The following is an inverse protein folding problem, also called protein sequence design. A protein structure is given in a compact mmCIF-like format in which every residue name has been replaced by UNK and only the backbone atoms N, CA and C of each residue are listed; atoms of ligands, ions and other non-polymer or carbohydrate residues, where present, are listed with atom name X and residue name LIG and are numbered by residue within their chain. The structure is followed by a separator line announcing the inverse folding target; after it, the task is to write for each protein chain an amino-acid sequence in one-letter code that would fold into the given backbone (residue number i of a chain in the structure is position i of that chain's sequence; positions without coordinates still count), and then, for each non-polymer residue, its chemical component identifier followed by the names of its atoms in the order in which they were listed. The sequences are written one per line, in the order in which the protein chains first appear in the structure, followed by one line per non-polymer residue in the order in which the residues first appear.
data_IF_631583289862
#
_entry.id   IF_631583289862
#
_cell.length_a   1.000
_cell.length_b   1.000
_cell.length_c   1.000
_cell.angle_alpha   90.00
_cell.angle_beta   90.00
_cell.angle_gamma   90.00
#
_symmetry.space_group_name_H-M   'P 1'
#
loop_
_entity.id
_entity.type
_entity.pdbx_description
1 polymer ?
#
# COMPACT_ATOMS: atom_id res chain seq x y z
N UNK A 1 0.79 3.15 -11.49
CA UNK A 1 0.68 1.83 -10.90
C UNK A 1 1.66 1.50 -10.15
N UNK A 2 3.14 1.82 -10.89
CA UNK A 2 4.27 1.25 -10.61
C UNK A 2 4.51 1.62 -9.03
N UNK A 3 4.19 2.70 -7.98
CA UNK A 3 4.20 2.91 -6.93
C UNK A 3 3.27 1.97 -6.04
N UNK A 4 2.17 1.52 -6.34
CA UNK A 4 1.32 0.18 -5.90
C UNK A 4 2.02 -1.03 -5.82
N UNK A 5 2.47 -1.50 -7.29
CA UNK A 5 3.19 -2.61 -7.41
C UNK A 5 4.56 -2.81 -6.50
N UNK A 6 5.30 -1.35 -6.32
CA UNK A 6 6.66 -1.64 -5.77
C UNK A 6 6.44 -1.58 -3.91
N UNK A 7 5.21 -0.69 -3.57
CA UNK A 7 5.25 -1.21 -1.86
C UNK A 7 4.66 -2.57 -1.93
N UNK A 8 3.58 -2.94 -2.66
CA UNK A 8 3.34 -4.56 -2.86
C UNK A 8 3.97 -5.43 -2.78
N UNK A 9 5.47 -5.81 -3.59
CA UNK A 9 6.55 -6.22 -3.60
C UNK A 9 7.22 -6.20 -2.62
N UNK A 10 7.60 -4.66 -2.01
CA UNK A 10 8.15 -4.73 -0.98
C UNK A 10 7.62 -5.64 0.46
N UNK A 11 6.52 -5.56 0.52
CA UNK A 11 5.14 -6.38 1.55
C UNK A 11 5.15 -7.55 1.26
N UNK A 12 5.73 -8.13 0.21
CA UNK A 12 5.10 -9.64 -0.03
C UNK A 12 7.01 -10.39 0.09
N UNK A 13 7.81 -9.87 -0.48
CA UNK A 13 9.32 -9.93 0.27
C UNK A 13 9.46 -10.10 1.45
N UNK A 14 9.14 -9.25 2.13
CA UNK A 14 9.25 -9.29 4.12
C UNK A 14 8.23 -10.65 4.10
N UNK A 15 7.10 -10.60 3.80
CA UNK A 15 5.96 -11.90 4.41
C UNK A 15 6.74 -12.99 4.32
N UNK A 16 7.31 -13.09 2.80
CA UNK A 16 7.98 -14.41 2.74
C UNK A 16 9.04 -14.80 3.65
N UNK A 17 10.13 -13.83 3.13
CA UNK A 17 11.78 -13.99 3.89
C UNK A 17 11.13 -13.96 5.96
N UNK A 18 10.32 -13.45 6.23
CA UNK A 18 9.95 -13.57 7.52
C UNK A 18 8.88 -14.74 8.03
N UNK A 19 8.36 -15.35 7.11
CA UNK A 19 7.51 -16.84 7.23
C UNK A 19 6.14 -16.48 7.64
N UNK A 20 5.69 -14.67 8.10
CA UNK A 20 4.44 -14.75 8.40
C UNK A 20 3.13 -14.85 8.02
N UNK A 21 3.58 -15.59 6.98
CA UNK A 21 2.35 -16.31 6.25
C UNK A 21 0.94 -15.69 6.03
N UNK A 22 1.00 -14.17 5.96
CA UNK A 22 -0.03 -12.78 5.94
C UNK A 22 -0.69 -13.46 4.33
N UNK A 23 -1.72 -12.61 4.05
CA UNK A 23 -2.19 -12.21 2.77
C UNK A 23 -1.79 -11.29 2.33
N UNK A 24 -1.22 -10.34 0.79
CA UNK A 24 -1.49 -9.09 0.98
C UNK A 24 -2.27 -9.08 -0.56
N UNK A 25 -3.74 -8.64 -0.27
CA UNK A 25 -4.38 -7.82 -1.19
C UNK A 25 -4.04 -6.18 -1.37
N UNK A 26 -4.45 -5.75 -3.15
CA UNK A 26 -4.38 -5.16 -3.77
C UNK A 26 -5.70 -4.75 -4.22
N UNK A 27 -6.36 -3.74 -4.08
CA UNK A 27 -8.17 -3.08 -4.13
C UNK A 27 -8.93 -4.23 -4.15
N UNK A 28 -9.28 -4.97 -3.65
CA UNK A 28 -9.85 -5.77 -3.61
C UNK A 28 -10.46 -5.98 -1.92
N UNK A 29 -11.23 -5.21 -1.83
CA UNK A 29 -11.98 -5.46 0.14
C UNK A 29 -12.35 -4.23 0.33
N UNK A 30 -13.46 -4.30 1.28
CA UNK A 30 -14.11 -3.14 2.13
C UNK A 30 -13.44 -3.58 3.56
N UNK A 31 -12.50 -2.43 4.03
CA UNK A 31 -11.68 -2.52 5.40
C UNK A 31 -12.13 -1.27 5.91
N UNK A 32 -12.28 -0.99 7.46
CA UNK A 32 -12.92 -0.07 8.58
C UNK A 32 -11.63 0.10 9.17
N UNK A 33 -11.10 1.63 8.63
CA UNK A 33 -10.06 1.75 9.74
C UNK A 33 -10.62 3.69 10.16
N UNK A 34 -11.40 3.30 10.91
CA UNK A 34 -12.51 4.53 11.50
C UNK A 34 -11.39 6.00 12.17
N UNK A 35 -11.23 6.75 11.40
CA UNK A 35 -10.68 8.08 12.00
C UNK A 35 -11.35 8.71 13.23
N UNK A 36 -11.45 8.66 13.96
CA UNK A 36 -11.90 9.51 14.83
C UNK A 36 -13.57 9.40 14.88
N UNK A 37 -14.59 8.50 14.61
CA UNK A 37 -15.81 8.47 14.46
C UNK A 37 -16.30 9.31 12.92
N UNK A 38 -15.49 9.38 12.14
CA UNK A 38 -15.67 10.28 11.20
C UNK A 38 -15.88 9.79 9.36
N UNK A 39 -14.58 9.02 9.52
CA UNK A 39 -13.73 8.25 8.53
C UNK A 39 -13.48 7.20 7.93
N UNK A 40 -13.96 6.35 7.61
CA UNK A 40 -13.70 5.11 7.40
C UNK A 40 -12.28 4.85 6.04
N UNK A 41 -11.68 4.44 5.92
CA UNK A 41 -11.19 3.95 4.83
C UNK A 41 -11.08 2.46 4.29
N UNK A 42 -12.37 2.64 3.58
CA UNK A 42 -12.95 1.50 2.53
C UNK A 42 -12.27 0.78 1.74
N UNK A 43 -11.30 1.04 0.99
CA UNK A 43 -10.26 0.56 0.00
C UNK A 43 -9.14 1.20 0.12
N UNK A 44 -8.15 0.50 0.68
CA UNK A 44 -7.06 0.47 0.56
C UNK A 44 -6.25 0.32 -0.83
N UNK A 45 -5.22 0.91 -1.35
CA UNK A 45 -4.54 0.61 -2.21
C UNK A 45 -3.91 -0.94 -2.06
N UNK A 46 -3.16 -1.13 -1.14
CA UNK A 46 -2.54 -2.35 -0.39
C UNK A 46 -2.87 -2.61 0.83
N UNK A 47 -3.13 -3.59 0.93
CA UNK A 47 -3.63 -4.31 3.02
C UNK A 47 -2.80 -5.44 2.91
N UNK A 48 -2.28 -5.53 3.93
CA UNK A 48 -1.88 -6.90 4.70
C UNK A 48 -1.93 -7.30 5.91
N UNK A 49 -3.16 -8.66 6.06
CA UNK A 49 -3.98 -9.29 6.34
C UNK A 49 -3.10 -10.69 7.23
N UNK A 50 -2.88 -10.31 8.66
CA UNK A 50 -1.82 -11.48 9.32
C UNK A 50 -2.51 -13.15 9.01
N UNK A 51 -2.13 -13.65 8.97
CA UNK A 51 -1.91 -15.35 8.65
C UNK A 51 -3.59 -15.63 10.00
N UNK A 52 -3.55 -15.41 10.96
CA UNK A 52 -4.36 -15.46 11.81
C UNK A 52 -5.77 -14.78 11.87
N UNK A 53 -5.96 -14.13 11.21
CA UNK A 53 -7.24 -13.19 10.84
C UNK A 53 -7.67 -13.68 9.37
N UNK A 54 -6.67 -14.29 8.62
CA UNK A 54 -7.37 -14.41 7.50
C UNK A 54 -7.65 -16.15 7.68
N UNK A 55 -7.06 -16.89 9.17
CA UNK A 55 -7.73 -18.42 9.40
C UNK A 55 -9.27 -18.26 9.80
N UNK A 56 -9.38 -16.80 10.30
CA UNK A 56 -10.65 -16.57 11.26
C UNK A 56 -11.73 -16.25 9.96
N UNK A 57 -11.22 -15.36 8.94
CA UNK A 57 -12.46 -15.27 7.45
C UNK A 57 -13.26 -16.67 7.49
N UNK A 58 -14.32 -16.63 7.58
CA UNK A 58 -15.27 -17.72 6.52
C UNK A 58 -15.07 -17.98 5.10
N UNK A 59 -15.56 -18.77 4.52
CA UNK A 59 -14.94 -19.30 3.09
C UNK A 59 -15.89 -18.19 1.50
N UNK A 60 -16.53 -17.62 2.40
CA UNK A 60 -17.44 -16.40 0.97
C UNK A 60 -16.43 -15.10 1.32
N UNK A 61 -16.09 -14.73 2.67
CA UNK A 61 -14.93 -13.74 3.12
C UNK A 61 -13.58 -14.14 2.32
N UNK A 62 -13.01 -15.07 2.13
CA UNK A 62 -12.02 -15.66 1.72
C UNK A 62 -12.16 -15.67 0.47
N UNK A 63 -12.81 -15.82 0.03
CA UNK A 63 -13.32 -15.94 -1.82
C UNK A 63 -13.66 -14.40 -2.72
N UNK A 64 -14.49 -13.73 -1.80
CA UNK A 64 -15.04 -12.64 -2.39
C UNK A 64 -14.34 -11.13 -2.33
N UNK A 65 -14.01 -10.70 -1.12
CA UNK A 65 -13.44 -10.16 -0.70
C UNK A 65 -14.65 -8.85 -0.59
N UNK A 66 -16.01 -9.23 -1.02
CA UNK A 66 -17.36 -8.64 -1.05
C UNK A 66 -18.28 -9.28 -0.32
N UNK A 67 -19.29 -8.71 0.44
CA UNK A 67 -19.96 -9.69 1.61
C UNK A 67 -20.05 -8.43 2.46
N UNK A 68 -20.84 -9.44 4.10
CA UNK A 68 -20.88 -8.56 5.13
C UNK A 68 -19.40 -8.00 5.88
N UNK A 69 -18.77 -6.79 5.67
CA UNK A 69 -17.46 -6.50 5.72
C UNK A 69 -16.98 -7.14 7.18
N UNK A 70 -16.68 -7.89 7.33
CA UNK A 70 -15.13 -8.42 8.52
C UNK A 70 -14.52 -6.93 8.64
N UNK A 71 -14.89 -6.17 9.98
CA UNK A 71 -14.79 -5.25 10.18
C UNK A 71 -13.04 -5.21 10.76
N UNK A 72 -12.17 -5.83 10.22
CA UNK A 72 -10.76 -5.83 10.68
C UNK A 72 -10.38 -4.80 11.51
N UNK A 73 -10.48 -4.04 11.98
CA UNK A 73 -9.97 -2.82 12.97
C UNK A 73 -8.35 -3.04 12.60
N UNK A 74 -7.70 -1.99 11.37
CA UNK A 74 -6.59 -1.74 11.22
C UNK A 74 -6.06 -1.23 12.26
N UNK A 75 -4.45 -1.74 12.85
CA UNK A 75 -3.80 -0.72 13.89
C UNK A 75 -2.96 0.00 12.86
N UNK A 76 -2.35 0.20 11.77
CA UNK A 76 -1.33 0.84 11.26
C UNK A 76 -1.83 1.06 9.76
N UNK A 77 -2.00 2.42 9.23
CA UNK A 77 -2.04 2.93 7.91
C UNK A 77 -1.25 3.90 7.46
N UNK A 78 -0.76 4.21 6.38
CA UNK A 78 0.11 5.06 5.15
C UNK A 78 -0.73 5.09 4.78
N UNK A 79 -0.94 6.74 4.38
CA UNK A 79 -1.13 7.39 3.24
C UNK A 79 0.54 8.02 2.69
N UNK A 80 0.74 7.34 1.42
CA UNK A 80 2.00 7.39 0.77
C UNK A 80 1.07 8.82 -0.55
N UNK A 81 2.18 9.93 -0.29
CA UNK A 81 1.85 10.81 -1.23
C UNK A 81 3.38 10.95 -2.05
N UNK A 82 3.78 10.66 -3.05
CA UNK A 82 4.90 10.18 -3.87
C UNK A 82 5.32 12.02 -4.55
N UNK A 83 4.34 12.64 -5.08
CA UNK A 83 4.38 13.62 -5.57
C UNK A 83 4.28 14.55 -4.63
N UNK A 84 3.80 14.92 -3.17
CA UNK A 84 4.06 15.75 -2.67
C UNK A 84 5.52 15.46 -1.31
N UNK A 85 6.26 14.60 -1.80
CA UNK A 85 6.90 14.00 -0.82
C UNK A 85 6.60 13.52 0.36
N UNK A 86 5.63 13.01 0.58
CA UNK A 86 5.10 13.25 2.19
C UNK A 86 4.53 11.38 2.48
N UNK A 87 4.72 10.95 3.81
CA UNK A 87 3.56 10.12 3.95
C UNK A 87 3.37 10.22 5.56
N UNK A 88 2.34 10.00 5.30
CA UNK A 88 1.49 10.09 6.87
C UNK A 88 1.15 8.67 7.23
N UNK A 89 1.10 8.88 8.60
CA UNK A 89 1.59 7.17 9.54
C UNK A 89 0.26 7.20 10.26
N UNK A 90 -0.71 6.84 10.10
CA UNK A 90 -1.87 6.78 11.04
C UNK A 90 -1.78 5.20 11.79
N UNK A 91 -2.13 5.45 13.63
CA UNK A 91 -1.71 3.99 14.29
C UNK A 91 -3.00 4.19 15.24
N UNK A 92 -3.52 3.02 15.72
CA UNK A 92 -4.66 2.92 16.85
C UNK A 92 -3.77 2.51 17.96
N UNK A 93 -4.07 3.46 18.85
CA UNK A 93 -3.97 3.30 20.20
C UNK A 93 -4.52 2.35 21.17
N UNK A 94 -3.96 1.36 21.87
CA UNK A 94 -4.74 0.46 22.68
C UNK A 94 -6.58 1.01 23.44
N UNK A 95 -6.46 2.37 23.11
CA UNK A 95 -7.95 3.00 23.68
C UNK A 95 -8.29 3.42 22.36
N UNK A 96 -8.40 2.83 21.28
CA UNK A 96 -8.59 2.68 20.22
C UNK A 96 -8.74 3.52 19.18
N UNK A 97 -8.06 4.79 19.99
CA UNK A 97 -7.79 5.81 18.89
C UNK A 97 -6.88 5.98 18.27
N UNK A 98 -7.46 6.36 16.94
CA UNK A 98 -6.28 6.39 15.74
C UNK A 98 -5.80 8.07 16.12
N UNK A 99 -4.12 8.08 15.71
CA UNK A 99 -3.82 9.32 15.67
C UNK A 99 -3.31 9.52 14.34
N UNK A 100 -2.31 10.57 13.70
CA UNK A 100 -2.17 10.72 12.48
C UNK A 100 -0.91 11.17 12.52
N UNK A 101 0.35 11.25 12.20
CA UNK A 101 1.99 11.45 12.61
C UNK A 101 2.57 11.71 10.68
N UNK A 102 2.73 13.15 10.58
CA UNK A 102 3.57 13.78 9.88
C UNK A 102 4.65 12.72 9.47
N UNK A 103 5.50 12.33 8.37
CA UNK A 103 6.74 11.39 8.49
C UNK A 103 8.19 11.85 7.47
N UNK A 104 7.14 12.85 6.61
CA UNK A 104 8.07 13.33 5.29
C UNK A 104 7.98 12.00 4.10
N UNK A 105 9.22 12.20 3.53
CA UNK A 105 9.83 10.94 2.54
C UNK A 105 10.89 10.52 3.08
N UNK A 106 10.63 9.78 4.20
CA UNK A 106 11.72 8.58 4.98
C UNK A 106 11.37 7.24 4.59
N UNK A 107 12.22 6.55 4.93
CA UNK A 107 12.08 5.15 5.04
C UNK A 107 11.13 4.55 6.35
N UNK A 108 10.10 3.89 6.41
CA UNK A 108 8.87 3.90 7.31
C UNK A 108 8.89 2.33 8.30
N UNK A 109 9.89 2.48 9.11
CA UNK A 109 9.31 1.41 10.05
C UNK A 109 7.91 0.71 10.29
N UNK A 110 7.67 -0.76 10.09
CA UNK A 110 6.92 -1.43 10.50
C UNK A 110 6.31 -1.48 11.94
N UNK A 111 7.07 -1.21 12.95
CA UNK A 111 7.29 -1.14 14.33
C UNK A 111 7.27 -2.87 14.69
N UNK A 112 6.15 -2.72 15.88
CA UNK A 112 5.80 -4.48 16.30
C UNK A 112 4.47 -4.35 15.48
N UNK A 113 3.84 -4.05 14.55
CA UNK A 113 2.82 -4.34 13.70
C UNK A 113 3.10 -5.00 12.61
N UNK A 114 4.55 -4.87 12.31
CA UNK A 114 5.22 -5.19 10.49
C UNK A 114 6.12 -5.55 11.32
N UNK A 115 7.20 -6.29 12.25
CA UNK A 115 7.98 -6.86 12.49
C UNK A 115 9.27 -7.30 11.63
N UNK A 116 10.24 -6.49 11.65
CA UNK A 116 10.96 -5.87 11.05
C UNK A 116 11.07 -5.19 9.60
N UNK A 117 10.01 -5.02 9.41
CA UNK A 117 9.51 -4.59 7.92
C UNK A 117 9.80 -3.03 8.06
N UNK A 118 10.49 -2.50 6.64
CA UNK A 118 10.66 -1.01 6.75
C UNK A 118 10.13 -0.93 5.40
N UNK A 119 9.55 0.19 4.85
CA UNK A 119 9.44 0.34 3.35
C UNK A 119 10.91 1.63 2.99
N UNK A 120 11.01 1.00 1.62
CA UNK A 120 12.30 1.70 1.31
C UNK A 120 11.89 2.57 0.20
N UNK A 121 11.63 4.04 0.98
CA UNK A 121 11.23 4.77 -0.07
C UNK A 121 11.77 5.07 -1.04
N UNK A 122 13.44 5.19 -0.69
CA UNK A 122 14.29 4.93 -2.17
C UNK A 122 14.01 4.36 -3.44
N UNK A 123 13.61 3.14 -2.94
CA UNK A 123 12.93 2.28 -4.09
C UNK A 123 11.80 2.92 -5.18
N UNK A 124 10.72 3.30 -4.13
CA UNK A 124 9.24 4.24 -4.99
C UNK A 124 9.72 5.06 -5.53
N UNK A 125 10.98 6.09 -5.16
CA UNK A 125 11.34 7.14 -6.02
C UNK A 125 12.40 6.42 -7.45
N UNK A 126 12.98 5.48 -7.56
CA UNK A 126 13.69 4.60 -8.32
C UNK A 126 12.41 4.42 -9.45
N UNK A 127 11.29 3.65 -9.05
CA UNK A 127 9.99 3.23 -9.93
C UNK A 127 9.45 4.15 -10.73
N UNK A 128 8.96 5.51 -10.07
CA UNK A 128 8.67 7.01 -10.38
C UNK A 128 9.65 7.36 -11.62
N UNK A 129 10.83 7.34 -11.46
CA UNK A 129 11.47 7.98 -11.82
C UNK A 129 12.15 6.86 -13.58
N UNK A 130 12.04 5.96 -13.70
CA UNK A 130 11.59 4.66 -14.36
C UNK A 130 10.39 5.55 -15.49
N UNK A 131 9.05 5.22 -14.93
CA UNK A 131 7.94 5.13 -15.72
C UNK A 131 7.77 6.99 -16.53
N UNK A 132 8.71 7.53 -15.52
CA UNK A 132 8.71 9.27 -16.43
C UNK A 132 10.22 9.16 -17.22
N UNK A 133 10.58 8.33 -17.38
CA UNK A 133 11.70 8.22 -18.72
C UNK A 133 11.23 7.46 -19.94
N UNK A 134 10.28 6.20 -19.74
CA UNK A 134 9.85 5.46 -20.68
C UNK A 134 8.56 6.31 -21.14
N UNK A 135 7.75 6.76 -20.72
CA UNK A 135 6.44 7.70 -21.10
C UNK A 135 7.38 8.87 -22.15
N UNK A 136 8.84 9.46 -21.60
CA UNK A 136 9.46 10.72 -22.70
C UNK A 136 9.70 9.92 -23.90
N UNK A 137 10.40 8.87 -23.93
CA UNK A 137 10.63 7.83 -24.90
C UNK A 137 9.73 7.49 -26.40
N UNK A 138 8.34 7.48 -25.53
CA UNK A 138 7.22 6.86 -26.55
C UNK A 138 6.97 8.47 -27.56
N UNK A 139 6.67 9.54 -26.74
CA UNK A 139 6.82 10.63 -27.35
C UNK A 139 7.79 11.35 -28.66
N UNK A 140 9.46 10.51 -27.93
CA UNK A 140 10.31 11.08 -29.33
C UNK A 140 9.88 9.87 -30.61
N UNK A 141 9.66 8.64 -30.58
CA UNK A 141 9.49 8.11 -31.31
C UNK A 141 8.05 8.37 -32.62
N UNK A 142 7.39 8.87 -32.07
CA UNK A 142 6.05 9.02 -32.55
C UNK A 142 6.37 10.54 -33.31
N UNK A 143 7.08 11.30 -32.83
CA UNK A 143 7.94 12.43 -33.55
C UNK A 143 8.55 12.27 -34.43
N UNK A 144 9.33 11.25 -34.68
CA UNK A 144 10.33 10.71 -34.78
C UNK A 144 9.75 9.98 -36.66
N UNK A 145 8.88 9.13 -36.18
CA UNK A 145 7.95 8.64 -37.36
C UNK A 145 7.25 9.66 -38.63
N UNK A 146 6.51 10.91 -38.30
CA UNK A 146 6.12 11.57 -38.44
C UNK A 146 7.33 12.57 -39.30
N UNK A 147 8.13 12.94 -38.91
CA UNK A 147 9.07 13.31 -39.82
C UNK A 147 9.93 12.79 -40.96
N UNK A 148 9.61 11.56 -41.27
CA UNK A 148 10.36 10.56 -42.68
C UNK A 148 9.60 10.71 -43.64
N UNK A 149 8.26 11.47 -43.77
CA UNK A 149 7.70 11.94 -44.60
C UNK A 149 7.63 13.03 -45.54
N UNK A 150 8.51 13.65 -45.66
CA UNK A 150 8.47 14.27 -47.03
C UNK A 150 9.75 14.36 -48.07
#
# INVERSE_FOLDING_TARGET
EAVVHEISRQLRNWNVYTHQNGIITTSQGGFDFDISGRQTIRAPDIAFISKNIYRSLDRQQQWTFKGQPYFASVDLGWLVDPKNKQIYIYRRRVSGVVYRTSHGWNNVNGGSILPGFTLEVQKIDDTISQESSESSSENDEIISSHARRW
#
